data_IF_609336300838
#
_entry.id   IF_609336300838
#
_cell.length_a   1.000
_cell.length_b   1.000
_cell.length_c   1.000
_cell.angle_alpha   90.00
_cell.angle_beta   90.00
_cell.angle_gamma   90.00
#
_symmetry.space_group_name_H-M   'P 1'
#
loop_
_entity.id
_entity.type
_entity.pdbx_description
1 polymer ?
#
# COMPACT_ATOMS: atom_id res chain seq x y z
N UNK A 1 25.56 -9.32 -3.30
CA UNK A 1 24.79 -10.77 -2.72
C UNK A 1 24.62 -11.37 -4.17
N UNK A 2 24.31 -13.05 -4.60
CA UNK A 2 23.71 -13.43 -5.44
C UNK A 2 22.11 -12.99 -5.58
N UNK A 3 21.52 -12.63 -4.70
CA UNK A 3 20.18 -12.33 -4.46
C UNK A 3 19.79 -10.86 -5.08
N UNK A 4 21.13 -10.00 -5.43
CA UNK A 4 20.98 -8.72 -6.39
C UNK A 4 21.47 -8.92 -7.43
N UNK A 5 22.16 -10.05 -8.06
CA UNK A 5 22.50 -10.15 -9.34
C UNK A 5 21.08 -11.24 -9.94
N UNK A 6 20.64 -12.17 -9.41
CA UNK A 6 19.14 -12.68 -9.54
C UNK A 6 18.35 -11.76 -9.89
N UNK A 7 18.43 -10.42 -8.56
CA UNK A 7 17.55 -9.44 -9.12
C UNK A 7 17.28 -8.58 -10.28
N UNK A 8 18.99 -8.15 -10.50
CA UNK A 8 19.17 -7.52 -12.20
C UNK A 8 18.70 -8.11 -13.21
N UNK A 9 19.03 -9.63 -12.93
CA UNK A 9 19.07 -10.61 -14.55
C UNK A 9 17.65 -10.63 -14.39
N UNK A 10 16.53 -11.05 -13.20
CA UNK A 10 15.04 -10.60 -13.64
C UNK A 10 14.47 -9.70 -13.87
N UNK A 11 14.99 -8.25 -13.46
CA UNK A 11 15.08 -6.65 -13.83
C UNK A 11 15.01 -6.79 -15.13
N UNK A 12 16.02 -7.50 -16.11
CA UNK A 12 16.40 -7.14 -17.53
C UNK A 12 16.01 -8.20 -17.90
N UNK A 13 15.39 -9.50 -17.72
CA UNK A 13 15.47 -10.50 -18.14
C UNK A 13 16.50 -11.51 -18.75
N UNK A 14 17.92 -11.43 -18.01
CA UNK A 14 19.21 -11.44 -18.69
C UNK A 14 19.21 -13.03 -19.00
N UNK A 15 19.62 -13.76 -19.91
CA UNK A 15 19.98 -15.29 -19.94
C UNK A 15 21.11 -15.40 -19.07
N UNK A 16 20.64 -16.56 -18.56
CA UNK A 16 21.38 -17.75 -17.26
C UNK A 16 20.85 -16.49 -16.04
N UNK A 17 21.03 -15.55 -15.67
CA UNK A 17 21.25 -14.85 -14.33
C UNK A 17 19.99 -14.85 -13.98
N UNK A 18 18.74 -15.10 -14.72
CA UNK A 18 17.33 -14.87 -14.09
C UNK A 18 17.15 -16.07 -13.31
N UNK A 19 17.54 -16.99 -13.91
CA UNK A 19 17.04 -18.60 -13.37
C UNK A 19 17.96 -18.99 -12.59
N UNK A 20 19.21 -18.42 -12.46
CA UNK A 20 20.22 -19.27 -12.13
C UNK A 20 20.90 -18.69 -11.01
N UNK A 21 20.95 -19.68 -9.96
CA UNK A 21 22.13 -18.98 -8.78
C UNK A 21 23.57 -18.80 -9.16
N UNK A 22 23.49 -17.56 -8.91
CA UNK A 22 25.42 -17.50 -9.58
C UNK A 22 26.36 -18.02 -8.10
N UNK A 23 27.83 -18.47 -8.75
CA UNK A 23 28.50 -19.23 -8.11
C UNK A 23 29.25 -17.96 -7.04
N UNK A 24 29.84 -18.66 -6.12
CA UNK A 24 30.74 -17.45 -5.64
C UNK A 24 32.09 -16.75 -6.05
N UNK A 25 32.37 -15.90 -5.77
CA UNK A 25 32.64 -14.80 -6.68
C UNK A 25 32.52 -14.63 -7.87
N UNK A 26 31.47 -14.93 -8.52
CA UNK A 26 30.94 -14.67 -9.75
C UNK A 26 30.41 -13.03 -10.53
N UNK A 27 30.64 -12.52 -11.06
CA UNK A 27 30.39 -10.91 -11.44
C UNK A 27 29.65 -11.14 -12.25
N UNK A 28 29.00 -9.56 -12.86
CA UNK A 28 28.32 -9.38 -13.58
C UNK A 28 28.75 -8.18 -14.23
N UNK A 29 29.34 -7.54 -15.46
CA UNK A 29 29.74 -6.27 -15.65
C UNK A 29 28.67 -5.84 -16.70
N UNK A 30 28.40 -4.30 -16.45
CA UNK A 30 27.97 -3.42 -17.83
C UNK A 30 29.26 -2.56 -18.21
N UNK A 31 28.90 -2.74 -19.52
CA UNK A 31 30.32 -2.37 -20.47
C UNK A 31 29.60 -0.75 -20.97
N UNK A 32 29.67 0.18 -20.78
CA UNK A 32 29.12 1.57 -21.71
C UNK A 32 30.06 1.92 -22.96
N UNK A 33 29.96 1.46 -24.35
CA UNK A 33 30.79 1.87 -25.06
C UNK A 33 30.80 3.03 -26.27
N UNK A 34 31.34 4.23 -26.11
CA UNK A 34 31.10 4.98 -27.48
C UNK A 34 31.70 4.88 -28.66
N UNK A 35 30.86 4.64 -29.90
CA UNK A 35 31.16 4.18 -30.85
C UNK A 35 30.80 5.00 -32.32
N UNK A 36 31.26 5.88 -32.58
CA UNK A 36 30.43 6.99 -33.84
C UNK A 36 29.43 7.59 -32.88
N UNK A 37 29.61 8.66 -32.06
CA UNK A 37 28.59 9.58 -31.43
C UNK A 37 27.29 8.44 -30.68
N UNK A 38 27.61 7.06 -30.50
CA UNK A 38 26.49 6.25 -30.28
C UNK A 38 27.46 5.43 -29.18
N UNK A 39 26.04 5.91 -27.92
CA UNK A 39 26.19 4.84 -26.95
C UNK A 39 25.84 3.36 -26.83
N UNK A 40 27.20 2.23 -26.87
CA UNK A 40 26.49 1.04 -26.82
C UNK A 40 26.61 0.20 -24.96
N UNK A 41 26.05 -0.57 -24.78
CA UNK A 41 25.59 -1.18 -23.92
C UNK A 41 25.98 -2.51 -23.92
N UNK A 42 27.05 -2.98 -23.24
CA UNK A 42 27.40 -4.78 -22.84
C UNK A 42 27.28 -5.23 -22.00
N UNK A 43 26.55 -6.27 -21.75
CA UNK A 43 26.67 -6.88 -20.20
C UNK A 43 27.25 -8.10 -20.46
N UNK A 44 27.97 -8.31 -19.12
CA UNK A 44 28.91 -9.54 -19.53
C UNK A 44 28.75 -10.22 -18.19
N UNK A 45 28.79 -11.68 -18.08
CA UNK A 45 28.81 -12.75 -17.50
C UNK A 45 29.65 -13.22 -16.68
N UNK A 46 30.74 -13.38 -15.84
CA UNK A 46 31.99 -14.43 -15.23
C UNK A 46 31.19 -15.53 -14.16
N UNK A 47 30.51 -16.75 -14.57
CA UNK A 47 30.35 -17.52 -13.72
C UNK A 47 31.42 -18.05 -12.50
N UNK A 48 32.25 -18.44 -12.95
CA UNK A 48 33.46 -19.14 -12.25
C UNK A 48 34.74 -18.09 -12.12
N UNK A 49 35.76 -18.29 -11.20
CA UNK A 49 36.89 -17.71 -11.61
C UNK A 49 38.00 -18.21 -12.70
N UNK A 50 37.68 -19.42 -13.09
CA UNK A 50 38.06 -20.02 -13.81
C UNK A 50 37.73 -19.93 -15.32
N UNK A 51 36.47 -19.41 -15.09
CA UNK A 51 35.43 -19.41 -16.76
C UNK A 51 36.07 -18.51 -17.32
N UNK A 52 35.67 -17.98 -18.61
CA UNK A 52 35.21 -16.87 -19.70
C UNK A 52 34.34 -16.36 -19.39
N UNK A 53 34.52 -14.95 -19.25
CA UNK A 53 33.09 -13.83 -18.97
C UNK A 53 31.94 -14.58 -20.52
N UNK A 54 30.80 -14.63 -20.15
CA UNK A 54 29.66 -14.86 -21.64
C UNK A 54 28.92 -13.30 -21.70
N UNK A 55 28.83 -13.05 -23.02
CA UNK A 55 28.08 -11.86 -23.15
C UNK A 55 26.81 -12.58 -22.91
N UNK A 56 25.92 -11.52 -21.84
CA UNK A 56 24.56 -11.66 -21.85
C UNK A 56 23.53 -11.21 -22.69
N UNK A 57 22.69 -12.08 -23.52
CA UNK A 57 21.15 -11.47 -24.27
C UNK A 57 20.44 -10.72 -23.17
N UNK A 58 19.82 -9.83 -23.98
CA UNK A 58 19.56 -8.45 -23.30
C UNK A 58 17.80 -8.40 -24.32
N UNK A 59 16.69 -9.24 -23.81
CA UNK A 59 15.38 -9.49 -24.64
C UNK A 59 15.02 -7.94 -24.70
N UNK A 60 14.94 -8.23 -25.92
CA UNK A 60 13.95 -6.53 -26.38
C UNK A 60 14.71 -5.43 -26.57
N UNK A 61 16.12 -5.75 -26.38
CA UNK A 61 17.55 -5.11 -27.00
C UNK A 61 18.03 -5.40 -27.76
N UNK A 62 18.15 -5.05 -29.52
CA UNK A 62 19.01 -5.82 -30.81
C UNK A 62 20.96 -5.98 -29.99
N UNK A 63 21.30 -6.68 -30.37
CA UNK A 63 22.63 -6.69 -30.93
C UNK A 63 23.41 -5.91 -31.89
N UNK A 64 24.62 -4.63 -31.45
CA UNK A 64 24.25 -4.04 -30.61
C UNK A 64 23.18 -2.68 -29.77
N UNK A 65 23.46 -3.32 -28.63
CA UNK A 65 22.66 -2.60 -27.86
C UNK A 65 22.57 -1.03 -27.45
N UNK A 66 21.91 -0.10 -28.29
CA UNK A 66 21.78 1.03 -27.94
C UNK A 66 21.46 1.31 -26.31
N UNK A 67 22.25 2.26 -25.76
CA UNK A 67 21.40 2.57 -24.45
C UNK A 67 20.37 3.35 -24.14
N UNK A 68 19.83 4.14 -25.22
CA UNK A 68 18.49 4.60 -25.17
C UNK A 68 17.03 3.68 -25.26
N UNK A 69 17.60 2.40 -26.36
CA UNK A 69 16.81 1.19 -25.75
C UNK A 69 16.54 0.65 -24.60
N UNK A 70 18.02 -0.16 -24.24
CA UNK A 70 18.00 -0.23 -22.73
C UNK A 70 17.55 0.32 -21.83
N UNK A 71 17.70 1.94 -21.86
CA UNK A 71 16.68 2.46 -21.10
C UNK A 71 15.52 2.83 -21.15
N UNK A 72 14.36 1.91 -22.38
CA UNK A 72 12.99 1.88 -22.19
C UNK A 72 12.98 0.59 -21.79
N UNK A 73 13.58 -0.10 -21.70
CA UNK A 73 12.82 -1.96 -21.38
C UNK A 73 12.35 -1.84 -19.98
N UNK A 74 13.10 -0.70 -18.44
CA UNK A 74 12.97 -1.32 -17.56
C UNK A 74 11.85 0.55 -17.35
N UNK A 75 10.53 0.72 -16.87
CA UNK A 75 10.16 1.70 -16.18
C UNK A 75 11.07 2.44 -15.58
N UNK A 76 11.19 3.49 -15.37
CA UNK A 76 11.44 4.29 -14.09
C UNK A 76 11.42 4.64 -13.04
N UNK A 77 11.59 3.80 -12.15
CA UNK A 77 10.79 4.10 -10.71
C UNK A 77 11.37 5.40 -9.64
N UNK A 78 10.25 6.22 -9.45
CA UNK A 78 10.72 7.17 -8.62
C UNK A 78 11.58 6.73 -6.54
N UNK A 79 12.45 7.43 -6.41
CA UNK A 79 12.31 6.47 -4.75
C UNK A 79 10.89 6.84 -4.09
N UNK A 80 10.27 7.35 -4.04
CA UNK A 80 8.76 7.52 -3.30
C UNK A 80 8.09 6.24 -3.86
N UNK A 81 8.25 6.50 -5.24
CA UNK A 81 7.13 4.70 -5.87
C UNK A 81 8.35 3.58 -4.96
N UNK A 82 9.54 3.51 -5.28
CA UNK A 82 9.80 2.80 -4.55
C UNK A 82 9.61 2.14 -3.21
N UNK A 83 9.87 3.18 -2.37
CA UNK A 83 9.65 3.39 -0.93
C UNK A 83 7.96 2.85 -0.86
N UNK A 84 6.97 2.94 -1.53
CA UNK A 84 5.63 2.89 -1.12
C UNK A 84 5.15 1.95 -1.66
N UNK A 85 5.94 1.08 -2.33
CA UNK A 85 5.88 -0.55 -2.90
C UNK A 85 6.47 -1.36 -2.03
N UNK A 86 7.52 -0.91 -1.51
CA UNK A 86 8.73 -1.79 -0.94
C UNK A 86 8.19 -2.00 0.72
N UNK A 87 8.51 -0.63 1.12
CA UNK A 87 7.40 -0.64 2.76
C UNK A 87 6.11 -1.45 3.35
N UNK A 88 5.27 -2.60 2.12
CA UNK A 88 4.49 -3.38 2.65
C UNK A 88 3.19 -1.99 2.89
N UNK A 89 2.13 -2.90 3.09
CA UNK A 89 1.08 -1.89 4.26
C UNK A 89 1.58 -1.60 5.36
N UNK A 90 1.49 -0.36 5.64
CA UNK A 90 1.49 0.19 7.14
C UNK A 90 0.78 -0.58 8.17
N UNK A 91 1.83 -1.07 8.64
CA UNK A 91 1.28 -2.10 10.42
C UNK A 91 0.13 -1.37 11.09
N UNK A 92 0.41 -0.04 10.78
CA UNK A 92 -1.07 1.13 11.56
C UNK A 92 -2.11 0.79 11.01
N UNK A 93 -2.07 0.69 9.37
CA UNK A 93 -3.12 0.42 9.08
C UNK A 93 -3.80 -1.24 9.04
N UNK A 94 -4.03 -1.85 10.08
CA UNK A 94 -4.63 -2.38 10.00
C UNK A 94 -6.17 -2.66 9.52
N UNK A 95 -6.82 -2.91 7.81
CA UNK A 95 -8.00 -3.06 7.90
C UNK A 95 -9.12 -2.84 8.66
N UNK A 96 -8.67 -4.33 9.38
CA UNK A 96 -9.45 -5.17 10.42
C UNK A 96 -9.72 -3.97 11.73
N UNK A 97 -8.88 -2.87 12.03
CA UNK A 97 -8.83 -1.66 13.08
C UNK A 97 -9.73 -0.74 12.90
N UNK A 98 -9.88 -0.26 11.46
CA UNK A 98 -10.43 0.59 10.76
C UNK A 98 -11.97 0.25 10.27
N UNK A 99 -12.15 -1.49 9.98
CA UNK A 99 -13.67 -1.48 9.52
C UNK A 99 -14.16 -2.19 11.20
N UNK A 100 -13.84 -2.57 12.17
CA UNK A 100 -14.58 -2.67 13.36
C UNK A 100 -14.63 -1.51 14.35
N UNK A 101 -13.77 -0.99 13.99
CA UNK A 101 -13.69 0.70 14.65
C UNK A 101 -14.83 1.44 14.16
N UNK A 102 -15.24 1.16 12.91
CA UNK A 102 -16.28 1.96 12.22
C UNK A 102 -17.62 1.43 12.31
N UNK A 103 -17.36 0.09 12.68
CA UNK A 103 -19.05 -0.10 13.02
C UNK A 103 -19.37 -0.36 14.40
N UNK A 104 -18.45 -0.21 15.70
CA UNK A 104 -18.31 -0.23 17.02
C UNK A 104 -18.92 1.49 17.36
N UNK A 105 -18.06 2.38 16.25
CA UNK A 105 -18.62 4.26 16.44
C UNK A 105 -20.00 3.88 16.33
N UNK A 106 -20.49 3.58 15.18
CA UNK A 106 -22.21 3.86 14.46
C UNK A 106 -23.25 3.35 15.63
N UNK A 107 -22.52 2.24 16.18
CA UNK A 107 -23.61 1.61 17.22
C UNK A 107 -23.68 2.32 18.47
N UNK A 108 -22.71 2.61 19.02
CA UNK A 108 -22.41 3.65 20.26
C UNK A 108 -23.46 4.96 19.52
N UNK A 109 -23.26 5.59 18.78
CA UNK A 109 -23.93 6.35 18.51
C UNK A 109 -25.16 6.54 18.38
N UNK A 110 -26.05 5.47 17.58
CA UNK A 110 -27.41 5.00 17.57
C UNK A 110 -28.15 4.80 19.20
N UNK A 111 -27.46 4.32 19.92
CA UNK A 111 -28.01 4.08 21.37
C UNK A 111 -27.90 5.50 22.47
N UNK A 112 -26.95 6.11 21.78
CA UNK A 112 -26.85 7.29 22.17
C UNK A 112 -28.43 8.42 22.13
N UNK A 113 -28.70 8.11 20.69
CA UNK A 113 -29.62 8.80 20.15
C UNK A 113 -31.08 8.18 20.77
N UNK A 114 -31.13 7.14 20.83
CA UNK A 114 -31.93 6.34 21.40
C UNK A 114 -32.45 6.70 23.20
N UNK A 115 -31.46 6.55 23.71
CA UNK A 115 -31.43 7.02 25.00
C UNK A 115 -31.86 8.56 25.64
N UNK A 116 -31.47 9.15 24.22
CA UNK A 116 -31.96 10.86 24.45
C UNK A 116 -33.44 10.60 24.24
N UNK A 117 -34.07 9.98 23.19
CA UNK A 117 -35.45 10.02 22.83
C UNK A 117 -36.19 9.54 23.93
N UNK A 118 -35.87 8.39 24.48
CA UNK A 118 -36.39 7.88 25.95
C UNK A 118 -36.63 8.48 27.04
N UNK A 119 -35.69 9.50 27.22
CA UNK A 119 -34.94 10.58 28.04
C UNK A 119 -36.26 11.78 28.03
N UNK A 120 -36.51 12.01 26.75
CA UNK A 120 -37.32 13.32 26.09
C UNK A 120 -38.64 12.90 25.84
N UNK A 121 -39.15 11.44 25.83
CA UNK A 121 -40.13 10.78 26.20
C UNK A 121 -40.99 11.00 27.74
N UNK A 122 -40.01 10.04 28.48
CA UNK A 122 -40.08 9.98 29.99
C UNK A 122 -40.35 10.77 30.76
N UNK A 123 -39.62 12.76 30.33
CA UNK A 123 -39.65 13.68 30.80
C UNK A 123 -41.19 14.46 30.38
N UNK A 124 -41.06 14.22 29.10
CA UNK A 124 -42.83 14.90 28.54
C UNK A 124 -43.84 13.92 29.04
N UNK A 125 -43.49 13.00 29.68
CA UNK A 125 -44.51 11.87 30.23
C UNK A 125 -44.78 12.39 31.93
N UNK A 126 -43.47 12.56 32.18
CA UNK A 126 -43.59 13.02 33.84
C UNK A 126 -44.34 14.47 33.97
N UNK A 127 -43.90 14.95 32.96
CA UNK A 127 -44.13 16.39 32.94
C UNK A 127 -45.82 16.79 32.93
N UNK A 128 -46.16 15.81 31.43
CA UNK A 128 -47.61 15.70 31.25
C UNK A 128 -48.55 15.08 32.66
N UNK A 129 -48.14 14.49 33.14
CA UNK A 129 -48.77 13.58 34.62
C UNK A 129 -48.55 14.52 35.94
N UNK A 130 -47.66 15.15 35.76
CA UNK A 130 -47.82 16.52 36.71
C UNK A 130 -48.37 17.31 36.50
N UNK A 131 -48.75 17.90 35.33
CA UNK A 131 -49.72 19.12 34.18
C UNK A 131 -50.86 18.43 34.93
N UNK A 132 -51.42 17.00 34.49
CA UNK A 132 -53.15 16.44 34.83
C UNK A 132 -52.98 16.61 36.19
N UNK A 133 -52.12 16.25 37.06
CA UNK A 133 -52.51 16.22 38.54
C UNK A 133 -52.80 17.56 39.20
N UNK A 134 -52.19 18.60 38.73
CA UNK A 134 -52.25 19.63 38.56
C UNK A 134 -53.50 20.43 38.46
N UNK A 135 -54.26 19.92 37.52
CA UNK A 135 -55.40 20.38 36.76
C UNK A 135 -56.80 19.52 37.52
N UNK A 136 -56.20 17.89 37.90
CA UNK A 136 -57.32 17.61 38.23
C UNK A 136 -57.47 17.73 39.95
N UNK A 137 -56.77 18.41 40.55
CA UNK A 137 -56.76 18.80 41.84
C UNK A 137 -58.42 19.43 42.12
N UNK A 138 -59.27 18.57 43.18
CA UNK A 138 -60.62 19.39 43.28
C UNK A 138 -60.60 20.45 44.37
N UNK A 139 -59.22 20.51 44.59
CA UNK A 139 -59.58 21.54 45.87
C UNK A 139 -59.03 22.98 44.95
N UNK A 140 -58.35 23.14 44.20
CA UNK A 140 -58.41 24.49 43.15
C UNK A 140 -60.01 24.40 42.43
N UNK A 141 -60.73 23.57 41.90
CA UNK A 141 -61.93 23.83 41.37
C UNK A 141 -62.86 24.41 42.10
N UNK A 142 -62.41 24.51 43.43
CA UNK A 142 -63.36 25.25 44.15
C UNK A 142 -63.59 26.60 44.35
N UNK A 143 -61.68 27.34 43.68
CA UNK A 143 -61.04 29.00 44.70
C UNK A 143 -61.84 29.49 43.11
N UNK A 144 -62.48 28.86 41.80
CA UNK A 144 -63.22 29.19 40.60
C UNK A 144 -64.23 29.56 40.62
N UNK A 145 -65.00 29.01 41.42
CA UNK A 145 -66.17 29.48 41.53
C UNK A 145 -66.41 30.25 42.84
#
# INVERSE_FOLDING_TARGET
>A
HDTNMMTLGRLLNLTYLKDHLPDYASYVSFELHEINDSFIVQIWFQPTLNESRIELDIPGCPKPCIFSQLSQLVPRVTTGQWKAKCSGPDPLVDTRCTLYGSMSGTLVVFIILILGVLLSVLWSCLAYRNRYNRLSDPERHKLLN
#
